data_IF_134358960811
#
_entry.id   IF_134358960811
#
_cell.length_a   1.000
_cell.length_b   1.000
_cell.length_c   1.000
_cell.angle_alpha   90.00
_cell.angle_beta   90.00
_cell.angle_gamma   90.00
#
_symmetry.space_group_name_H-M   'P 1'
#
loop_
_entity.id
_entity.type
_entity.pdbx_description
1 polymer ?
#
# COMPACT_ATOMS: atom_id res chain seq x y z
N UNK A 1 5.87 -10.11 15.54
CA UNK A 1 5.57 -9.36 16.11
C UNK A 1 7.02 -9.37 17.66
N UNK A 2 7.36 -8.15 17.95
CA UNK A 2 8.54 -7.29 18.45
C UNK A 2 8.22 -8.27 19.95
N UNK A 3 9.58 -9.19 20.14
CA UNK A 3 9.66 -9.93 21.52
C UNK A 3 10.40 -9.11 22.58
N UNK A 4 10.28 -7.77 22.75
CA UNK A 4 10.40 -6.62 23.51
C UNK A 4 9.70 -5.76 24.22
N UNK A 5 8.37 -5.43 23.90
CA UNK A 5 7.42 -5.17 24.69
C UNK A 5 6.44 -5.60 25.81
N UNK A 6 6.05 -5.86 27.08
CA UNK A 6 4.85 -6.30 27.52
C UNK A 6 3.60 -6.27 26.49
N UNK A 7 2.78 -6.82 26.56
CA UNK A 7 1.62 -6.57 25.60
C UNK A 7 1.06 -5.52 25.97
N UNK A 8 0.58 -5.10 27.11
CA UNK A 8 -0.06 -4.17 27.66
C UNK A 8 0.02 -2.48 27.52
N UNK A 9 0.27 -2.73 26.16
CA UNK A 9 -0.21 -1.58 25.52
C UNK A 9 0.51 -0.92 24.14
N UNK A 10 0.31 -1.44 23.16
CA UNK A 10 0.90 -1.06 21.85
C UNK A 10 -0.24 -0.19 21.08
N UNK A 11 0.03 0.80 20.59
CA UNK A 11 -0.95 1.89 19.72
C UNK A 11 0.09 1.89 18.97
N UNK A 12 -1.13 1.12 17.88
CA UNK A 12 -0.82 1.14 16.42
C UNK A 12 -1.76 2.26 15.96
N UNK A 13 -0.93 2.61 14.70
CA UNK A 13 -1.69 4.17 13.96
C UNK A 13 -2.90 3.68 13.45
N UNK A 14 -4.20 3.66 12.96
CA UNK A 14 -5.55 3.09 12.15
C UNK A 14 -4.65 4.08 10.75
N UNK A 15 -5.31 3.35 9.67
CA UNK A 15 -5.22 4.25 8.28
C UNK A 15 -6.34 5.17 8.40
N UNK A 16 -6.53 5.95 7.40
CA UNK A 16 -7.03 6.77 6.56
C UNK A 16 -7.11 7.54 5.40
N UNK A 17 -7.41 8.98 5.37
CA UNK A 17 -7.02 9.81 4.68
C UNK A 17 -6.95 11.36 4.95
N UNK A 18 -6.19 12.09 4.08
CA UNK A 18 -6.35 13.79 4.34
C UNK A 18 -6.90 14.41 3.17
N UNK A 19 -7.84 15.34 4.05
CA UNK A 19 -8.13 16.23 3.02
C UNK A 19 -7.16 16.88 1.98
N UNK A 20 -7.16 17.75 0.70
CA UNK A 20 -6.65 18.18 -0.37
C UNK A 20 -4.90 17.59 0.19
N UNK A 21 -4.39 16.83 0.46
CA UNK A 21 -3.12 16.60 0.72
C UNK A 21 -2.35 15.93 -0.73
N UNK A 22 -0.88 15.83 0.04
CA UNK A 22 0.40 15.55 -1.12
C UNK A 22 -0.25 13.89 -0.97
N UNK A 23 -0.47 13.11 -1.57
CA UNK A 23 -1.00 12.01 -1.80
C UNK A 23 0.32 10.74 -1.62
N UNK A 24 1.26 11.82 -2.10
CA UNK A 24 3.01 10.65 -2.47
C UNK A 24 3.49 10.89 -0.76
N UNK A 25 3.21 11.77 -0.08
CA UNK A 25 3.79 11.90 1.58
C UNK A 25 3.19 11.12 2.56
N UNK A 26 3.52 9.94 2.69
CA UNK A 26 2.88 8.90 4.06
C UNK A 26 2.94 9.93 5.26
N UNK A 27 1.86 9.58 5.79
CA UNK A 27 1.18 11.12 6.82
C UNK A 27 1.29 10.04 8.33
N UNK A 28 1.85 9.07 8.37
CA UNK A 28 2.45 8.46 9.14
C UNK A 28 3.66 7.98 9.20
N UNK A 29 4.42 8.76 8.25
CA UNK A 29 5.79 8.71 8.69
C UNK A 29 6.46 10.28 9.50
N UNK A 30 7.67 10.16 10.01
CA UNK A 30 7.98 10.95 10.58
C UNK A 30 7.99 12.20 10.50
N UNK A 31 7.97 12.39 9.03
CA UNK A 31 8.12 13.79 8.78
C UNK A 31 6.91 14.53 8.95
N UNK A 32 5.74 13.86 8.91
CA UNK A 32 4.07 14.29 9.09
C UNK A 32 4.30 14.57 10.46
N UNK A 33 2.70 15.59 10.40
CA UNK A 33 1.96 15.99 12.01
C UNK A 33 0.50 15.74 12.10
N UNK A 34 -0.13 14.72 11.06
CA UNK A 34 -1.37 14.68 10.42
C UNK A 34 -2.02 14.14 11.82
N UNK A 35 -1.46 13.20 12.42
CA UNK A 35 -2.36 12.66 14.11
C UNK A 35 -2.26 13.61 14.72
N UNK A 36 -0.81 14.39 14.98
CA UNK A 36 -1.14 15.05 16.22
C UNK A 36 -1.74 16.35 15.78
N UNK A 37 -2.22 16.90 14.10
CA UNK A 37 -3.07 17.73 14.41
C UNK A 37 -4.37 17.58 14.14
N UNK A 38 -5.09 16.32 13.92
CA UNK A 38 -5.76 15.62 13.35
C UNK A 38 -6.33 16.00 12.38
N UNK A 39 -5.38 16.19 11.24
CA UNK A 39 -5.82 16.02 9.94
C UNK A 39 -6.55 14.96 8.96
N UNK A 40 -6.25 13.97 9.91
CA UNK A 40 -6.23 12.23 9.36
C UNK A 40 -8.16 12.21 9.79
N UNK A 41 -8.64 11.91 8.30
CA UNK A 41 -10.08 11.18 8.53
C UNK A 41 -9.40 9.66 8.47
N UNK A 42 -10.26 9.07 9.56
CA UNK A 42 -9.88 7.96 10.39
C UNK A 42 -10.36 6.99 10.12
N UNK A 43 -10.08 5.77 9.64
CA UNK A 43 -10.72 4.62 9.44
C UNK A 43 -10.36 3.27 10.07
N UNK A 44 -11.29 3.34 11.90
CA UNK A 44 -11.55 2.67 12.95
C UNK A 44 -10.76 1.10 12.45
N UNK A 45 -11.55 0.61 11.31
CA UNK A 45 -12.00 -0.63 11.27
C UNK A 45 -10.42 -0.67 10.85
N UNK A 46 -9.31 -0.22 10.46
CA UNK A 46 -7.94 -0.82 9.96
C UNK A 46 -6.84 -0.18 10.46
N UNK A 47 -5.91 -1.13 11.12
CA UNK A 47 -4.64 -0.35 10.95
C UNK A 47 -3.76 -0.50 9.75
N UNK A 48 -3.07 0.83 9.82
CA UNK A 48 -1.89 1.23 8.93
C UNK A 48 -1.03 0.69 8.75
N UNK A 49 -0.44 -0.31 7.49
CA UNK A 49 0.70 -1.48 7.77
C UNK A 49 2.17 -0.37 7.65
N UNK A 50 2.99 -0.75 7.89
CA UNK A 50 4.42 0.11 7.97
C UNK A 50 5.04 -1.24 7.45
N UNK A 51 5.45 -0.84 5.96
CA UNK A 51 6.40 -1.75 5.38
C UNK A 51 7.98 -1.46 5.41
N UNK A 52 8.33 0.20 5.70
CA UNK A 52 9.51 0.77 5.89
C UNK A 52 9.92 0.88 3.90
N UNK A 53 11.17 0.73 3.59
CA UNK A 53 12.04 0.68 2.41
C UNK A 53 12.11 -0.21 2.08
N UNK A 54 12.22 -1.77 2.25
CA UNK A 54 12.18 -2.84 2.04
C UNK A 54 11.69 -4.07 2.91
N UNK A 55 11.93 -5.52 2.73
CA UNK A 55 11.58 -6.39 3.22
C UNK A 55 12.39 -6.80 4.65
N UNK A 56 13.62 -6.22 5.00
CA UNK A 56 14.13 -6.20 5.93
C UNK A 56 13.73 -5.47 7.08
N UNK A 57 12.97 -4.44 6.94
CA UNK A 57 12.76 -3.34 7.62
C UNK A 57 11.37 -3.81 8.36
N UNK A 58 10.66 -4.60 7.57
CA UNK A 58 9.25 -5.76 8.29
C UNK A 58 9.48 -6.85 7.75
N UNK A 59 9.96 -8.23 8.36
CA UNK A 59 10.61 -9.35 7.44
C UNK A 59 8.73 -9.75 7.55
N UNK A 60 8.59 -9.97 8.39
CA UNK A 60 6.79 -10.75 8.67
C UNK A 60 5.89 -10.14 7.68
N UNK A 61 5.86 -8.58 7.85
CA UNK A 61 5.02 -7.88 7.26
C UNK A 61 4.83 -8.26 5.29
N UNK A 62 6.17 -8.18 5.12
CA UNK A 62 6.54 -8.48 3.43
C UNK A 62 6.40 -9.95 3.44
N UNK A 63 6.41 -11.35 4.14
CA UNK A 63 6.46 -12.67 3.92
C UNK A 63 5.49 -12.98 3.62
N UNK A 64 4.36 -12.28 4.70
CA UNK A 64 2.75 -12.75 5.05
C UNK A 64 2.01 -11.87 3.79
N UNK A 65 2.18 -10.82 3.32
CA UNK A 65 1.46 -9.92 2.46
C UNK A 65 1.77 -10.80 1.15
N UNK A 66 3.57 -11.22 0.28
CA UNK A 66 3.81 -12.26 -0.63
C UNK A 66 2.84 -13.08 -0.17
N UNK A 67 2.71 -14.04 0.53
CA UNK A 67 2.38 -15.04 0.79
C UNK A 67 0.73 -15.08 0.44
N UNK A 68 0.12 -13.78 1.04
CA UNK A 68 -1.63 -13.90 0.87
C UNK A 68 -1.76 -13.29 -0.61
N UNK A 69 -0.38 -12.44 -1.12
CA UNK A 69 -0.74 -12.04 -3.29
C UNK A 69 -0.77 -13.51 -3.62
N UNK A 70 0.33 -13.69 -3.29
CA UNK A 70 0.49 -15.02 -4.35
C UNK A 70 -0.92 -16.09 -4.23
N UNK A 71 -1.41 -16.38 -2.90
CA UNK A 71 -2.70 -17.35 -2.96
C UNK A 71 -3.50 -16.58 -3.90
N UNK A 72 -3.79 -15.21 -3.68
CA UNK A 72 -4.91 -14.57 -4.42
C UNK A 72 -4.81 -14.83 -5.97
N UNK A 73 -3.48 -14.69 -6.24
CA UNK A 73 -3.00 -15.12 -7.88
C UNK A 73 -3.81 -16.72 -8.47
N UNK A 74 -3.32 -17.26 -7.42
CA UNK A 74 -4.09 -18.95 -7.58
C UNK A 74 -5.10 -19.08 -7.43
N UNK A 75 -6.06 -18.51 -7.14
CA UNK A 75 -7.30 -18.52 -7.26
C UNK A 75 -8.17 -17.85 -8.44
N UNK A 76 -7.62 -16.08 -8.61
CA UNK A 76 -8.14 -15.43 -8.96
C UNK A 76 -7.73 -15.57 -10.23
N UNK A 77 -8.08 -14.71 -11.52
CA UNK A 77 -7.66 -13.94 -12.84
C UNK A 77 -7.01 -12.57 -12.49
N UNK A 78 -7.63 -11.98 -12.00
CA UNK A 78 -6.98 -10.87 -11.64
C UNK A 78 -7.02 -10.20 -10.23
N UNK A 79 -6.32 -8.71 -9.62
CA UNK A 79 -6.80 -8.47 -8.92
C UNK A 79 -7.32 -6.52 -8.94
N UNK A 80 -8.08 -6.09 -8.01
CA UNK A 80 -8.59 -4.85 -7.77
C UNK A 80 -7.42 -4.27 -6.84
N UNK A 81 -6.83 -3.58 -6.78
CA UNK A 81 -6.22 -2.53 -5.99
C UNK A 81 -6.72 -1.21 -5.55
N UNK A 82 -7.64 -1.48 -4.18
CA UNK A 82 -7.86 -0.16 -3.77
C UNK A 82 -6.99 1.07 -3.30
N UNK A 83 -7.16 2.04 -3.39
CA UNK A 83 -6.94 3.41 -3.09
C UNK A 83 -5.17 2.91 -3.28
N UNK A 84 -4.98 3.13 -4.50
CA UNK A 84 -3.32 2.20 -5.25
C UNK A 84 -2.28 3.74 -5.42
N UNK A 85 -2.94 4.82 -5.01
CA UNK A 85 -2.54 5.84 -5.33
C UNK A 85 -1.76 6.41 -3.70
N UNK A 86 -1.98 5.85 -2.58
CA UNK A 86 -1.75 5.56 -1.63
C UNK A 86 -0.87 4.51 -0.75
N UNK A 87 -0.60 4.03 -2.29
CA UNK A 87 0.36 2.59 -1.41
C UNK A 87 1.66 2.49 -2.39
N UNK A 88 2.89 2.53 -1.93
CA UNK A 88 3.97 2.87 -2.01
C UNK A 88 4.55 1.96 -2.92
N UNK A 89 5.11 3.10 -4.22
CA UNK A 89 5.45 1.91 -5.63
C UNK A 89 6.17 0.88 -5.02
N UNK A 90 7.30 0.75 -4.34
CA UNK A 90 8.30 -0.17 -4.21
C UNK A 90 7.53 -1.40 -3.82
N UNK A 91 6.61 -0.97 -2.99
CA UNK A 91 5.54 -2.10 -2.56
C UNK A 91 4.33 -3.00 -3.48
N UNK A 92 3.96 -1.73 -4.03
CA UNK A 92 3.17 -2.66 -5.40
C UNK A 92 3.95 -3.30 -6.16
N UNK A 93 4.93 -3.04 -6.73
CA UNK A 93 5.54 -3.44 -7.90
C UNK A 93 6.28 -5.19 -7.42
N UNK A 94 6.68 -4.99 -5.99
CA UNK A 94 7.22 -6.35 -5.25
C UNK A 94 5.99 -7.25 -5.57
N UNK A 95 4.72 -6.76 -4.57
CA UNK A 95 4.14 -8.00 -4.82
C UNK A 95 3.13 -8.22 -6.10
N UNK A 96 2.85 -7.21 -6.92
CA UNK A 96 2.49 -7.45 -8.28
C UNK A 96 3.30 -8.07 -9.03
N UNK A 97 4.76 -8.34 -8.38
CA UNK A 97 5.49 -9.51 -9.40
C UNK A 97 5.97 -10.61 -8.98
N UNK A 98 5.63 -10.70 -7.54
CA UNK A 98 5.22 -11.91 -6.64
C UNK A 98 3.78 -12.69 -7.62
N UNK A 99 2.97 -12.10 -7.72
CA UNK A 99 1.83 -12.43 -8.31
C UNK A 99 1.77 -12.83 -9.61
N UNK A 100 2.52 -12.15 -10.15
CA UNK A 100 2.97 -12.67 -11.92
C UNK A 100 3.42 -13.84 -12.10
N UNK A 101 4.98 -14.04 -10.75
CA UNK A 101 5.04 -15.51 -11.23
C UNK A 101 4.37 -16.45 -11.14
N UNK A 102 3.28 -16.67 -10.35
CA UNK A 102 1.97 -17.52 -10.37
C UNK A 102 1.51 -17.57 -11.34
N UNK A 103 0.67 -16.59 -11.84
CA UNK A 103 -0.17 -15.91 -13.01
C UNK A 103 0.50 -15.28 -13.85
N UNK A 104 1.21 -15.61 -14.73
CA UNK A 104 1.86 -14.60 -15.90
C UNK A 104 1.10 -13.47 -16.88
N UNK A 105 -0.18 -13.80 -16.73
CA UNK A 105 -1.70 -13.01 -17.24
C UNK A 105 -2.04 -12.19 -16.64
N UNK A 106 -2.29 -12.14 -15.27
CA UNK A 106 -2.36 -11.79 -14.10
C UNK A 106 -3.39 -10.32 -14.76
N UNK A 107 -4.61 -9.83 -14.42
CA UNK A 107 -5.67 -8.87 -14.83
C UNK A 107 -5.20 -8.04 -13.55
N UNK A 108 -5.07 -6.81 -13.81
CA UNK A 108 -4.88 -5.98 -12.66
C UNK A 108 -5.70 -4.38 -13.00
N UNK A 109 -6.55 -3.78 -11.96
CA UNK A 109 -7.47 -3.07 -12.44
C UNK A 109 -6.93 -2.10 -10.79
N UNK A 110 -6.65 -1.14 -10.68
CA UNK A 110 -6.69 0.02 -9.77
C UNK A 110 -7.11 1.22 -9.88
N UNK A 111 -7.85 1.71 -8.26
CA UNK A 111 -8.46 3.10 -8.05
C UNK A 111 -7.15 3.86 -8.05
N UNK A 112 -6.85 4.58 -8.92
CA UNK A 112 -6.21 5.24 -9.03
C UNK A 112 -6.00 6.85 -9.38
N UNK A 113 -6.24 7.81 -8.73
CA UNK A 113 -6.48 9.39 -8.54
C UNK A 113 -5.09 10.08 -8.85
N UNK A 114 -4.79 10.72 -9.83
CA UNK A 114 -3.36 11.71 -9.63
C UNK A 114 -4.01 13.39 -10.22
N UNK A 115 -3.26 14.09 -9.36
CA UNK A 115 -3.95 14.91 -9.58
C UNK A 115 -3.05 15.28 -10.87
N UNK A 116 -3.82 15.82 -12.02
CA UNK A 116 -2.98 16.00 -13.49
C UNK A 116 -1.82 16.64 -13.87
N UNK A 117 -0.66 17.41 -12.83
CA UNK A 117 0.11 18.66 -12.64
C UNK A 117 0.97 18.18 -12.22
N UNK A 118 1.61 17.19 -12.63
CA UNK A 118 3.08 16.76 -11.53
C UNK A 118 3.99 15.32 -12.31
N UNK A 119 3.45 14.15 -12.65
CA UNK A 119 4.01 13.68 -14.04
C UNK A 119 3.27 13.13 -14.69
N UNK A 120 3.18 13.30 -15.88
CA UNK A 120 2.64 12.64 -17.18
C UNK A 120 2.78 10.52 -16.98
N UNK A 121 2.01 10.01 -16.94
CA UNK A 121 2.05 8.54 -17.65
C UNK A 121 3.03 7.33 -17.06
N UNK A 122 4.26 7.69 -16.42
CA UNK A 122 5.14 7.33 -16.04
C UNK A 122 5.19 6.06 -14.98
N UNK A 123 4.28 6.22 -14.52
CA UNK A 123 3.83 4.86 -13.55
C UNK A 123 2.35 4.17 -13.85
N UNK A 124 2.05 4.11 -14.89
CA UNK A 124 1.12 3.13 -15.78
C UNK A 124 2.43 2.69 -16.19
N UNK A 125 3.25 2.80 -17.04
CA UNK A 125 3.99 1.91 -17.59
C UNK A 125 4.76 0.78 -17.39
N UNK A 126 5.17 1.03 -15.93
CA UNK A 126 6.22 0.05 -14.97
C UNK A 126 5.29 -0.80 -14.24
N UNK A 127 3.97 -0.26 -14.10
CA UNK A 127 3.07 -1.75 -13.38
C UNK A 127 2.68 -2.64 -14.18
N UNK A 128 2.82 -2.88 -15.47
CA UNK A 128 1.87 -3.50 -16.55
C UNK A 128 0.58 -3.60 -16.79
N UNK A 129 -0.29 -3.09 -17.78
CA UNK A 129 -1.25 -2.78 -18.03
C UNK A 129 -2.11 -2.87 -16.69
N UNK A 130 -2.23 -1.54 -16.25
CA UNK A 130 -2.74 -1.45 -15.15
C UNK A 130 -4.50 -0.20 -15.68
N UNK A 131 -5.20 -0.86 -15.78
CA UNK A 131 -6.50 -0.04 -16.29
C UNK A 131 -7.03 0.44 -14.96
N UNK A 132 -6.81 2.15 -14.88
CA UNK A 132 -7.47 2.92 -13.98
C UNK A 132 -8.83 3.19 -14.05
N UNK A 133 -9.60 2.91 -12.94
CA UNK A 133 -11.26 3.40 -12.93
C UNK A 133 -11.07 4.64 -12.38
N UNK A 134 -11.85 5.99 -12.69
CA UNK A 134 -11.99 6.98 -11.66
C UNK A 134 -13.05 6.79 -11.68
#
# INVERSE_FOLDING_TARGET
MTKKKPKERLALANNGWIWNANLLQDFAGPTSTAYLRRDVIVWGDCIKLRYGTGPDDNPWLWSHMRAYTEQVAQLFQGIRIDNCHLTPLHVAEYLLDAARRVRPDLYVVAELYQLAHSRGNAGVGRRGTVEASA
#
